data_IF_875271534367
#
_entry.id   IF_875271534367
#
_cell.length_a   1.000
_cell.length_b   1.000
_cell.length_c   1.000
_cell.angle_alpha   90.00
_cell.angle_beta   90.00
_cell.angle_gamma   90.00
#
_symmetry.space_group_name_H-M   'P 1'
#
loop_
_entity.id
_entity.type
_entity.pdbx_description
1 polymer ?
#
# COMPACT_ATOMS: atom_id res chain seq x y z
N UNK A 1 -6.97 -9.73 7.53
CA UNK A 1 -8.12 -8.98 6.17
C UNK A 1 -8.66 -8.42 6.91
N UNK A 2 -9.03 -6.92 6.45
CA UNK A 2 -9.93 -5.91 6.98
C UNK A 2 -11.44 -6.33 6.91
N UNK A 3 -11.85 -5.54 8.47
CA UNK A 3 -13.44 -5.57 8.42
C UNK A 3 -13.86 -5.05 6.91
N UNK A 4 -15.18 -5.43 6.43
CA UNK A 4 -16.35 -4.57 5.34
C UNK A 4 -16.62 -3.51 5.84
N UNK A 5 -17.16 -3.32 7.17
CA UNK A 5 -17.04 -1.79 7.52
C UNK A 5 -15.80 -1.16 7.86
N UNK A 6 -14.38 -1.08 7.79
CA UNK A 6 -13.56 -0.90 7.89
C UNK A 6 -13.11 -0.21 6.54
N UNK A 7 -13.22 -0.89 5.46
CA UNK A 7 -12.76 -0.75 4.30
C UNK A 7 -13.79 -0.16 3.41
N UNK A 8 -14.97 -0.15 4.02
CA UNK A 8 -15.84 0.83 3.39
C UNK A 8 -15.90 2.28 3.84
N UNK A 9 -15.03 2.46 5.45
CA UNK A 9 -14.91 3.58 5.76
C UNK A 9 -13.74 3.99 5.35
N UNK A 10 -12.51 3.60 4.70
CA UNK A 10 -11.47 4.02 4.40
C UNK A 10 -12.13 4.49 2.87
N UNK A 11 -12.73 4.16 2.27
CA UNK A 11 -13.13 4.64 0.73
C UNK A 11 -13.93 6.30 0.75
N UNK A 12 -13.18 6.97 0.19
CA UNK A 12 -13.83 8.37 -0.14
C UNK A 12 -13.78 8.91 -0.90
N UNK A 13 -14.27 9.57 -1.44
CA UNK A 13 -14.99 11.09 -2.91
C UNK A 13 -13.49 11.97 -2.69
N UNK A 14 -13.34 12.19 -3.89
CA UNK A 14 -12.01 13.28 -3.87
C UNK A 14 -10.52 13.15 -3.96
N UNK A 15 -10.47 11.35 -3.94
CA UNK A 15 -9.27 11.06 -3.40
C UNK A 15 -8.99 10.14 -4.70
N UNK A 16 -7.64 9.79 -4.95
CA UNK A 16 -7.82 8.59 -5.69
C UNK A 16 -7.20 6.91 -5.14
N UNK A 17 -7.97 6.03 -5.54
CA UNK A 17 -7.80 5.13 -5.23
C UNK A 17 -6.56 4.21 -5.67
N UNK A 18 -5.59 3.76 -4.76
CA UNK A 18 -4.24 3.15 -5.82
C UNK A 18 -3.85 1.87 -4.91
N UNK A 19 -5.01 0.62 -6.22
CA UNK A 19 -4.67 -1.04 -5.43
C UNK A 19 -3.99 -1.33 -6.01
N UNK A 20 -3.08 -2.31 -5.12
CA UNK A 20 -1.62 -3.12 -5.51
C UNK A 20 -1.74 -4.53 -5.21
N UNK A 21 -0.95 -5.36 -6.30
CA UNK A 21 -1.24 -7.22 -5.50
C UNK A 21 -0.34 -7.44 -5.91
N UNK A 22 0.52 -8.51 -5.40
CA UNK A 22 1.84 -9.10 -5.70
C UNK A 22 1.43 -11.06 -5.54
N UNK A 23 1.87 -11.84 -5.72
CA UNK A 23 2.28 -12.92 -5.64
C UNK A 23 3.40 -13.07 -4.65
N UNK A 24 3.50 -13.70 -3.43
CA UNK A 24 5.45 -13.71 -2.91
C UNK A 24 5.45 -15.34 -2.65
N UNK A 25 6.48 -15.79 -2.80
CA UNK A 25 6.64 -17.19 -2.00
C UNK A 25 7.76 -16.73 -0.84
N UNK A 26 7.54 -17.41 -0.09
CA UNK A 26 8.11 -17.46 1.42
C UNK A 26 9.35 -18.14 1.37
N UNK A 27 10.47 -17.71 2.72
CA UNK A 27 11.80 -18.81 2.21
C UNK A 27 11.20 -20.45 2.77
N UNK A 28 9.96 -20.81 3.41
CA UNK A 28 9.53 -21.85 4.27
C UNK A 28 8.90 -22.39 3.03
N UNK A 29 8.66 -22.10 1.51
CA UNK A 29 7.55 -22.59 0.53
C UNK A 29 6.72 -22.22 0.26
N UNK A 30 6.13 -21.72 0.99
CA UNK A 30 4.25 -21.30 0.61
C UNK A 30 4.24 -19.94 0.07
N UNK A 31 3.13 -19.73 -0.73
CA UNK A 31 2.97 -18.53 -1.45
C UNK A 31 1.97 -17.78 -1.24
N UNK A 32 1.89 -16.93 -0.78
CA UNK A 32 1.02 -15.87 -0.45
C UNK A 32 0.63 -14.74 -1.12
N UNK A 33 -0.88 -14.57 -1.81
CA UNK A 33 -1.22 -13.24 -2.15
C UNK A 33 -1.63 -11.85 -1.39
N UNK A 34 -0.84 -11.32 -1.71
CA UNK A 34 -0.82 -9.92 -1.14
C UNK A 34 -1.54 -8.40 -1.40
N UNK A 35 -1.84 -7.78 -0.71
CA UNK A 35 -3.34 -6.64 -1.37
C UNK A 35 -2.78 -5.90 -0.31
N UNK A 36 -2.40 -4.49 -1.20
CA UNK A 36 -2.22 -3.37 -0.76
C UNK A 36 -3.03 -2.59 -1.36
N UNK A 37 -3.70 -1.52 -0.25
CA UNK A 37 -4.61 -0.48 -0.87
C UNK A 37 -4.08 0.98 0.26
N UNK A 38 -3.85 2.09 -1.16
CA UNK A 38 -3.36 3.49 -0.84
C UNK A 38 -4.16 4.47 -1.26
N UNK A 39 -4.63 5.48 -0.34
CA UNK A 39 -4.94 6.64 -0.82
C UNK A 39 -4.38 8.07 -1.05
N UNK A 40 -4.84 8.92 -2.04
CA UNK A 40 -4.00 10.32 -1.70
C UNK A 40 -4.16 11.26 -0.87
N UNK A 41 -3.07 11.27 0.05
CA UNK A 41 -3.45 12.36 0.69
C UNK A 41 -3.06 13.77 0.55
N UNK A 42 -4.38 14.72 0.80
CA UNK A 42 -4.13 16.25 0.64
C UNK A 42 -3.38 16.56 1.78
N UNK A 43 -2.53 18.09 0.73
CA UNK A 43 -1.48 18.30 1.40
C UNK A 43 -2.11 20.03 2.57
N UNK A 44 -1.85 19.92 3.73
CA UNK A 44 -2.98 20.86 4.52
C UNK A 44 -2.68 22.37 3.56
N UNK A 45 -1.78 22.75 2.97
CA UNK A 45 -1.71 24.14 2.07
C UNK A 45 -2.33 23.88 1.48
N UNK A 46 -2.91 22.95 0.73
CA UNK A 46 -3.55 22.71 -0.83
C UNK A 46 -5.49 23.21 -0.43
N UNK A 47 -5.67 24.21 -1.33
CA UNK A 47 -6.66 25.04 -1.55
C UNK A 47 -8.03 24.09 -2.71
N UNK A 48 -7.41 23.16 -3.19
CA UNK A 48 -8.24 22.39 -3.46
C UNK A 48 -9.08 21.10 -2.93
N UNK A 49 -10.64 20.94 -3.09
CA UNK A 49 -10.89 19.64 -2.18
C UNK A 49 -10.56 18.58 -2.46
N UNK A 50 -9.89 18.51 -4.38
CA UNK A 50 -9.78 16.84 -5.15
C UNK A 50 -8.41 17.02 -4.87
N UNK A 51 -7.61 15.75 -4.98
CA UNK A 51 -6.90 15.12 -4.20
C UNK A 51 -6.22 14.22 -5.38
N UNK A 52 -6.41 14.70 -7.07
CA UNK A 52 -6.57 13.24 -7.83
C UNK A 52 -4.85 13.33 -8.35
N UNK A 53 -4.48 12.25 -8.22
CA UNK A 53 -2.65 11.14 -8.88
C UNK A 53 -3.01 11.27 -10.55
N UNK A 54 -2.24 11.70 -11.30
CA UNK A 54 -2.34 11.59 -12.53
C UNK A 54 -2.54 10.05 -12.97
N UNK A 55 -2.22 9.23 -14.31
CA UNK A 55 -2.37 8.04 -14.19
C UNK A 55 -0.82 7.24 -14.49
N UNK A 56 0.35 8.52 -14.90
CA UNK A 56 1.48 7.89 -14.37
C UNK A 56 2.50 7.41 -13.44
N UNK A 57 1.74 8.68 -12.33
CA UNK A 57 2.24 8.58 -10.79
C UNK A 57 1.29 6.89 -9.93
N UNK A 58 0.06 6.89 -10.82
CA UNK A 58 -1.07 5.80 -9.93
C UNK A 58 0.17 5.06 -10.39
N UNK A 59 0.38 4.42 -11.62
CA UNK A 59 0.96 3.00 -12.19
C UNK A 59 2.45 2.87 -11.44
N UNK A 60 3.69 4.08 -11.12
CA UNK A 60 4.60 4.63 -10.43
C UNK A 60 4.47 3.96 -8.98
N UNK A 61 3.52 4.68 -8.37
CA UNK A 61 3.51 3.95 -7.04
C UNK A 61 2.69 2.27 -7.01
N UNK A 62 2.03 1.81 -8.20
CA UNK A 62 1.69 0.32 -7.53
C UNK A 62 2.96 -0.26 -8.17
N UNK A 63 3.79 -0.33 -8.66
CA UNK A 63 5.26 -0.95 -8.97
C UNK A 63 5.81 -0.97 -7.62
N UNK A 64 6.14 0.92 -6.94
CA UNK A 64 6.88 0.47 -5.46
C UNK A 64 6.00 -0.12 -4.62
N UNK A 65 4.76 -0.33 -4.64
CA UNK A 65 4.13 -0.72 -3.31
C UNK A 65 4.33 -2.39 -3.82
N UNK A 66 4.48 -3.02 -4.94
CA UNK A 66 4.69 -4.29 -5.68
C UNK A 66 6.40 -4.53 -5.24
N UNK A 67 7.18 -3.85 -5.48
CA UNK A 67 8.30 -3.66 -5.24
C UNK A 67 8.81 -3.43 -3.52
N UNK A 68 8.00 -3.15 -2.63
CA UNK A 68 8.47 -3.13 -1.06
C UNK A 68 7.48 -4.41 -0.22
N UNK A 69 6.46 -4.85 -1.27
CA UNK A 69 6.15 -6.09 -0.85
C UNK A 69 6.44 -7.58 -1.38
N UNK A 70 7.09 -7.63 -2.07
CA UNK A 70 8.22 -8.87 -2.78
C UNK A 70 9.15 -7.98 -1.95
N UNK A 71 10.45 -7.47 -1.67
CA UNK A 71 11.63 -7.08 -1.11
C UNK A 71 11.23 -7.87 0.72
N UNK A 72 10.33 -7.47 1.21
CA UNK A 72 10.09 -7.66 2.79
C UNK A 72 9.02 -9.21 3.35
N UNK A 73 8.32 -9.23 2.20
CA UNK A 73 8.01 -10.64 2.14
C UNK A 73 9.12 -11.53 2.03
N UNK A 74 9.51 -11.41 0.60
CA UNK A 74 10.18 -12.92 0.09
C UNK A 74 11.89 -13.03 0.38
N UNK A 75 11.95 -12.29 1.77
CA UNK A 75 13.08 -12.57 2.35
C UNK A 75 12.73 -13.32 4.09
N UNK A 76 11.72 -13.27 3.98
CA UNK A 76 11.08 -13.81 5.53
C UNK A 76 10.50 -15.38 5.56
N UNK A 77 10.35 -15.85 6.43
CA UNK A 77 9.66 -17.35 6.66
C UNK A 77 8.49 -16.36 7.14
N UNK A 78 6.98 -17.61 6.79
CA UNK A 78 5.62 -16.79 7.30
C UNK A 78 5.42 -16.32 8.41
N UNK A 79 5.87 -17.04 9.47
CA UNK A 79 5.97 -16.44 11.15
C UNK A 79 6.22 -15.15 11.32
N UNK A 80 7.30 -14.88 11.01
CA UNK A 80 7.46 -13.62 10.26
C UNK A 80 6.92 -12.37 9.75
N UNK A 81 6.53 -12.86 8.61
CA UNK A 81 5.81 -12.08 7.69
C UNK A 81 4.64 -11.62 8.55
N UNK A 82 3.83 -12.64 9.18
CA UNK A 82 2.57 -12.17 10.01
C UNK A 82 2.87 -11.08 10.74
N UNK A 83 4.24 -11.08 11.50
CA UNK A 83 4.51 -10.58 12.94
C UNK A 83 4.97 -8.47 12.26
N UNK A 84 4.98 -8.97 11.08
CA UNK A 84 5.47 -7.44 10.28
C UNK A 84 4.03 -7.06 9.63
N UNK A 85 3.23 -8.00 9.35
CA UNK A 85 1.54 -7.65 9.48
C UNK A 85 1.07 -6.66 10.41
N UNK A 86 1.15 -7.43 11.60
CA UNK A 86 0.74 -7.22 13.26
C UNK A 86 1.26 -5.57 13.29
N UNK A 87 2.42 -5.39 12.71
CA UNK A 87 3.19 -4.51 13.27
C UNK A 87 3.15 -3.08 12.10
N UNK A 88 2.09 -3.53 11.32
CA UNK A 88 1.51 -2.67 9.73
C UNK A 88 2.71 -1.94 9.18
N UNK A 89 4.34 -2.95 9.33
CA UNK A 89 5.30 -2.06 8.86
C UNK A 89 5.72 -1.63 7.31
N UNK A 90 5.17 -2.88 6.78
CA UNK A 90 4.92 -3.14 4.81
C UNK A 90 3.96 -1.71 4.56
N UNK A 91 2.99 -1.07 5.64
CA UNK A 91 2.14 -0.27 5.01
C UNK A 91 2.69 1.29 5.35
N UNK A 92 3.34 1.03 6.36
CA UNK A 92 4.57 2.45 6.41
C UNK A 92 5.77 2.36 5.59
N UNK A 93 6.37 1.80 5.57
CA UNK A 93 7.18 1.48 4.30
C UNK A 93 6.30 1.99 2.21
N UNK A 94 5.72 1.33 2.23
CA UNK A 94 4.98 1.83 0.98
C UNK A 94 4.69 3.28 1.16
N UNK A 95 3.99 3.89 1.89
CA UNK A 95 3.57 5.11 2.37
C UNK A 95 4.87 6.15 2.22
N UNK A 96 5.89 5.60 3.39
CA UNK A 96 7.56 6.47 3.27
C UNK A 96 7.71 6.75 1.57
N UNK A 97 7.92 5.23 0.98
CA UNK A 97 8.65 5.57 -0.62
C UNK A 97 7.31 6.10 -1.77
N UNK A 98 6.09 6.17 -1.33
CA UNK A 98 5.10 6.45 -2.36
C UNK A 98 5.05 7.75 -1.89
N UNK A 99 5.33 8.29 -0.86
CA UNK A 99 5.43 10.26 -0.39
C UNK A 99 6.32 10.69 -1.67
N UNK A 100 7.43 10.40 -1.86
CA UNK A 100 8.37 10.98 -3.12
C UNK A 100 7.77 11.07 -3.81
N UNK A 101 6.07 10.32 -4.49
CA UNK A 101 6.27 10.68 -6.16
C UNK A 101 4.38 11.17 -5.67
N UNK A 102 3.68 11.31 -4.86
CA UNK A 102 2.36 11.64 -4.09
C UNK A 102 2.50 11.53 -2.47
N UNK A 103 1.67 12.85 -1.75
CA UNK A 103 1.41 12.00 -0.69
C UNK A 103 0.17 11.08 -0.65
N UNK A 104 0.86 9.98 0.60
CA UNK A 104 -0.24 9.09 0.53
C UNK A 104 -0.63 9.03 2.01
N UNK A 105 -1.94 8.52 2.29
CA UNK A 105 -2.13 7.59 3.37
C UNK A 105 -2.80 6.59 3.16
#
# INVERSE_FOLDING_TARGET
>A
ELTRDKLCSVIKKWHTLIEGWTDVRTTDGYTVRMFAIAFTKKQDNAVSSNVYAKASQVRLIRKRMVDVMNAEAGKVALRDLVKNLIAESIGKEIEKRGKKIYPLY
#
